data_IF_343410737440
#
_entry.id   IF_343410737440
#
_cell.length_a   1.000
_cell.length_b   1.000
_cell.length_c   1.000
_cell.angle_alpha   90.00
_cell.angle_beta   90.00
_cell.angle_gamma   90.00
#
_symmetry.space_group_name_H-M   'P 1'
#
loop_
_entity.id
_entity.type
_entity.pdbx_description
1 polymer ?
#
# COMPACT_ATOMS: atom_id res chain seq x y z
N UNK A 1 -15.86 -8.53 -11.92
CA UNK A 1 -15.96 -10.29 -12.95
C UNK A 1 -16.48 -11.06 -12.87
N UNK A 2 -17.35 -11.62 -13.14
CA UNK A 2 -18.35 -12.65 -12.67
C UNK A 2 -17.20 -14.22 -13.10
N UNK A 3 -16.37 -13.96 -14.49
CA UNK A 3 -15.67 -14.70 -14.12
C UNK A 3 -14.20 -14.56 -13.74
N UNK A 4 -13.40 -16.08 -13.61
CA UNK A 4 -12.06 -15.88 -13.30
C UNK A 4 -11.24 -15.30 -14.01
N UNK A 5 -10.56 -13.75 -13.96
CA UNK A 5 -10.02 -13.71 -15.09
C UNK A 5 -8.22 -13.93 -14.81
N UNK A 6 -7.65 -13.98 -13.48
CA UNK A 6 -6.63 -13.87 -12.79
C UNK A 6 -6.51 -15.14 -12.49
N UNK A 7 -5.84 -16.67 -12.79
CA UNK A 7 -5.70 -18.08 -12.16
C UNK A 7 -4.84 -17.87 -10.81
N UNK A 8 -3.59 -17.10 -10.65
CA UNK A 8 -3.00 -17.40 -9.70
C UNK A 8 -3.00 -15.72 -8.94
N UNK A 9 -2.30 -16.45 -7.71
CA UNK A 9 -2.12 -15.06 -6.83
C UNK A 9 -1.49 -14.01 -6.91
N UNK A 10 -0.56 -13.69 -8.10
CA UNK A 10 0.10 -12.86 -8.15
C UNK A 10 -0.15 -11.19 -8.15
N UNK A 11 0.74 -10.62 -7.82
CA UNK A 11 0.48 -9.38 -8.06
C UNK A 11 1.72 -9.39 -9.01
N UNK A 12 0.61 -8.08 -9.98
CA UNK A 12 1.52 -7.74 -11.03
C UNK A 12 1.91 -6.89 -11.14
N UNK A 13 3.18 -5.62 -11.49
CA UNK A 13 3.62 -4.53 -11.33
C UNK A 13 4.40 -4.37 -12.53
N UNK A 14 3.86 -2.88 -12.95
CA UNK A 14 4.13 -2.48 -14.55
C UNK A 14 5.23 -1.53 -14.18
N UNK A 15 5.90 -1.37 -14.77
CA UNK A 15 6.66 0.01 -15.17
C UNK A 15 6.05 1.08 -16.05
N UNK A 16 5.49 1.86 -14.72
CA UNK A 16 4.81 2.59 -15.62
C UNK A 16 5.37 4.18 -16.09
N UNK A 17 5.58 3.74 -17.67
CA UNK A 17 6.11 4.57 -18.75
C UNK A 17 4.97 5.51 -18.82
N UNK A 18 5.07 6.81 -18.58
CA UNK A 18 3.89 7.66 -19.12
C UNK A 18 3.97 8.02 -20.43
N UNK A 19 4.40 7.66 -20.94
CA UNK A 19 4.49 7.20 -22.64
C UNK A 19 3.96 6.81 -23.73
N UNK A 20 3.97 5.03 -22.60
CA UNK A 20 3.72 3.93 -23.75
C UNK A 20 3.63 2.83 -22.59
N UNK A 21 3.37 2.87 -21.31
CA UNK A 21 2.93 1.87 -20.50
C UNK A 21 1.54 2.16 -20.07
N UNK A 22 1.01 1.51 -19.52
CA UNK A 22 -0.10 1.34 -18.75
C UNK A 22 -0.90 2.45 -17.49
N UNK A 23 -1.93 2.49 -17.44
CA UNK A 23 -2.07 3.63 -16.55
C UNK A 23 -1.77 3.24 -15.10
N UNK A 24 -1.69 2.03 -14.61
CA UNK A 24 -1.84 1.69 -13.45
C UNK A 24 -0.42 1.24 -13.43
N UNK A 25 0.18 0.73 -11.59
CA UNK A 25 1.29 0.64 -11.22
C UNK A 25 1.30 -0.85 -10.83
N UNK A 26 0.20 -1.36 -10.50
CA UNK A 26 0.12 -2.73 -9.96
C UNK A 26 -1.35 -3.42 -10.27
N UNK A 27 -1.41 -4.58 -10.32
CA UNK A 27 -2.52 -5.30 -10.54
C UNK A 27 -2.61 -6.60 -9.80
N UNK A 28 -3.81 -6.84 -8.90
CA UNK A 28 -3.79 -7.91 -8.55
C UNK A 28 -5.56 -8.79 -8.20
N UNK A 29 -5.24 -10.23 -8.32
CA UNK A 29 -6.70 -10.72 -7.63
C UNK A 29 -6.47 -10.93 -6.63
N UNK A 30 -7.92 -10.21 -6.01
CA UNK A 30 -8.27 -9.93 -4.45
C UNK A 30 -8.84 -11.06 -4.00
N UNK A 31 -9.69 -11.35 -4.87
CA UNK A 31 -10.81 -12.36 -4.84
C UNK A 31 -9.50 -13.80 -4.76
N UNK A 32 -8.56 -14.12 -5.26
CA UNK A 32 -8.15 -14.88 -5.35
C UNK A 32 -6.93 -15.21 -3.47
N UNK A 33 -6.79 -13.80 -3.55
CA UNK A 33 -6.13 -13.67 -1.62
C UNK A 33 -7.23 -13.98 -0.52
N UNK A 34 -8.55 -13.84 -0.91
CA UNK A 34 -9.25 -13.18 0.25
C UNK A 34 -10.25 -14.93 0.07
N UNK A 35 -10.55 -15.74 -1.20
CA UNK A 35 -11.04 -17.14 -0.45
C UNK A 35 -10.60 -17.88 0.01
N UNK A 36 -9.59 -17.93 0.56
CA UNK A 36 -9.21 -18.69 1.66
C UNK A 36 -9.17 -18.23 3.55
N UNK A 37 -9.41 -16.93 3.22
CA UNK A 37 -9.41 -16.11 4.72
C UNK A 37 -10.82 -15.46 5.16
N UNK A 38 -11.69 -15.45 3.88
CA UNK A 38 -13.23 -14.62 4.89
C UNK A 38 -14.42 -15.72 4.24
N UNK A 39 -14.00 -17.24 3.51
CA UNK A 39 -14.94 -18.02 3.48
C UNK A 39 -15.54 -17.06 2.43
N UNK A 40 -15.47 -16.38 1.14
CA UNK A 40 -16.16 -15.56 0.26
C UNK A 40 -16.20 -16.63 -0.65
N UNK A 41 -17.03 -16.80 -1.05
CA UNK A 41 -18.02 -18.24 -1.84
C UNK A 41 -17.77 -17.21 -3.43
N UNK A 42 -17.45 -16.05 -4.02
CA UNK A 42 -17.18 -15.74 -5.08
C UNK A 42 -16.59 -15.96 -6.10
N UNK A 43 -16.85 -16.79 -7.23
CA UNK A 43 -16.42 -17.59 -8.05
C UNK A 43 -15.49 -17.17 -9.09
N UNK A 44 -15.24 -15.69 -9.57
CA UNK A 44 -15.22 -14.62 -10.05
C UNK A 44 -13.86 -14.00 -9.65
N UNK A 45 -13.29 -12.78 -10.11
CA UNK A 45 -12.40 -11.70 -10.33
C UNK A 45 -12.43 -10.63 -9.54
N UNK A 46 -11.96 -10.25 -8.55
CA UNK A 46 -11.88 -8.71 -7.89
C UNK A 46 -10.51 -8.40 -8.02
N UNK A 47 -10.70 -7.11 -9.51
CA UNK A 47 -9.00 -6.68 -9.41
C UNK A 47 -9.09 -5.27 -8.68
N UNK A 48 -7.83 -5.08 -7.89
CA UNK A 48 -7.55 -4.01 -7.43
C UNK A 48 -6.30 -3.49 -8.47
N UNK A 49 -6.93 -2.95 -8.93
CA UNK A 49 -5.90 -1.54 -9.46
C UNK A 49 -5.46 -0.73 -8.95
N UNK A 50 -3.97 -0.65 -8.50
CA UNK A 50 -3.24 0.56 -7.76
C UNK A 50 -2.68 1.78 -9.07
N UNK A 51 -2.62 2.92 -8.45
CA UNK A 51 -2.12 3.69 -9.48
C UNK A 51 -1.23 5.02 -8.30
N UNK A 52 -0.56 4.55 -8.41
CA UNK A 52 1.18 5.15 -7.17
C UNK A 52 0.91 6.97 -8.04
N UNK A 53 1.60 7.73 -6.98
CA UNK A 53 1.67 9.00 -7.99
C UNK A 53 0.89 9.72 -9.13
N UNK A 54 0.18 9.70 -8.45
CA UNK A 54 -1.10 10.29 -9.48
C UNK A 54 -1.38 11.52 -9.69
N UNK A 55 -0.98 11.96 -9.59
CA UNK A 55 -0.57 13.51 -9.75
C UNK A 55 -1.32 13.95 -11.44
N UNK A 56 -0.71 13.01 -12.50
CA UNK A 56 -0.83 13.23 -13.69
C UNK A 56 -1.99 13.11 -13.91
N UNK A 57 -3.23 12.02 -13.21
CA UNK A 57 -4.41 11.63 -13.93
C UNK A 57 -5.15 12.23 -12.48
N UNK A 58 -4.88 12.83 -11.58
CA UNK A 58 -5.98 13.39 -10.61
C UNK A 58 -7.15 14.25 -10.75
N UNK A 59 -6.45 14.66 -12.50
CA UNK A 59 -7.67 15.38 -13.29
C UNK A 59 -8.80 14.39 -13.71
N UNK A 60 -8.46 13.37 -14.01
CA UNK A 60 -10.04 12.24 -14.52
C UNK A 60 -10.95 12.01 -13.40
N UNK A 61 -12.08 11.67 -14.32
CA UNK A 61 -13.30 10.69 -13.73
C UNK A 61 -12.96 9.96 -13.38
N UNK A 62 -13.98 9.58 -12.43
CA UNK A 62 -13.76 8.20 -11.94
C UNK A 62 -14.08 7.14 -13.23
N UNK A 63 -14.76 7.93 -14.31
CA UNK A 63 -15.11 6.83 -15.26
C UNK A 63 -13.97 6.60 -16.20
N UNK A 64 -13.19 7.89 -16.86
CA UNK A 64 -12.12 8.07 -17.70
C UNK A 64 -10.57 6.88 -16.87
N UNK A 65 -11.16 6.87 -15.54
CA UNK A 65 -9.75 6.07 -15.07
C UNK A 65 -10.46 4.88 -15.21
N UNK A 66 -11.63 4.32 -15.01
CA UNK A 66 -12.31 3.34 -14.87
C UNK A 66 -11.98 2.37 -16.43
N UNK A 67 -12.31 3.87 -17.67
CA UNK A 67 -12.15 2.97 -18.48
C UNK A 67 -10.71 3.18 -19.23
N UNK A 68 -9.68 4.11 -19.01
CA UNK A 68 -8.59 3.81 -19.61
C UNK A 68 -7.72 2.54 -18.52
N UNK A 69 -8.02 2.33 -17.46
CA UNK A 69 -7.37 1.31 -16.43
C UNK A 69 -7.89 -0.09 -17.17
N UNK A 70 -9.49 -0.35 -17.75
CA UNK A 70 -10.22 -1.07 -18.42
C UNK A 70 -8.66 -1.54 -19.57
N UNK A 71 -8.97 -0.47 -20.69
CA UNK A 71 -7.75 -1.08 -21.92
C UNK A 71 -6.69 -0.66 -21.64
N UNK A 72 -6.06 -0.71 -20.72
CA UNK A 72 -4.79 -1.55 -20.16
C UNK A 72 -5.32 -2.65 -19.87
N UNK A 73 -5.85 -3.04 -19.19
CA UNK A 73 -6.07 -4.59 -18.61
C UNK A 73 -6.42 -5.43 -19.54
N UNK A 74 -7.02 -5.01 -20.62
CA UNK A 74 -7.35 -6.08 -22.19
C UNK A 74 -6.19 -6.04 -23.12
N UNK A 75 -5.47 -4.56 -22.73
CA UNK A 75 -4.27 -4.69 -23.97
C UNK A 75 -2.93 -6.04 -23.12
N UNK A 76 -2.70 -5.85 -21.68
CA UNK A 76 -1.87 -6.93 -21.07
C UNK A 76 -1.98 -7.89 -20.73
N UNK A 77 -3.41 -7.98 -20.27
CA UNK A 77 -3.76 -9.25 -19.87
C UNK A 77 -4.83 -10.59 -21.05
N UNK A 78 -4.20 -11.01 -21.62
CA UNK A 78 -5.19 -11.77 -22.77
C UNK A 78 -6.70 -12.35 -22.07
N UNK A 79 -6.58 -12.42 -20.92
CA UNK A 79 -7.80 -12.87 -19.87
C UNK A 79 -8.93 -11.82 -19.57
N UNK A 80 -8.36 -10.94 -20.06
CA UNK A 80 -9.45 -9.73 -19.44
C UNK A 80 -10.50 -9.13 -20.79
N UNK A 81 -10.01 -9.62 -21.99
CA UNK A 81 -10.04 -9.41 -23.17
C UNK A 81 -12.02 -10.17 -23.14
N UNK A 82 -12.56 -8.73 -23.58
CA UNK A 82 -14.20 -8.85 -23.91
C UNK A 82 -14.70 -9.20 -22.93
N UNK A 83 -13.99 -9.18 -21.34
CA UNK A 83 -14.77 -9.48 -20.16
C UNK A 83 -15.26 -7.95 -19.55
N UNK A 84 -16.45 -8.02 -18.85
CA UNK A 84 -16.98 -6.91 -18.46
C UNK A 84 -16.99 -6.88 -17.23
N UNK A 85 -16.37 -5.73 -16.45
CA UNK A 85 -16.48 -5.82 -14.64
C UNK A 85 -18.22 -5.18 -15.04
N UNK A 86 -18.50 -6.14 -13.60
CA UNK A 86 -20.09 -5.89 -13.31
C UNK A 86 -20.34 -4.82 -12.39
N UNK A 87 -19.35 -4.46 -11.70
CA UNK A 87 -19.20 -3.29 -10.95
C UNK A 87 -17.78 -2.56 -10.95
N UNK A 88 -17.80 -1.56 -10.71
CA UNK A 88 -16.51 -0.50 -10.42
C UNK A 88 -16.27 0.40 -9.46
N UNK A 89 -15.69 0.60 -8.62
CA UNK A 89 -15.24 1.83 -8.13
C UNK A 89 -13.85 2.56 -7.53
N UNK A 90 -13.84 3.59 -7.70
CA UNK A 90 -12.47 4.70 -7.81
C UNK A 90 -12.17 4.98 -6.41
N UNK A 91 -11.20 4.78 -5.43
CA UNK A 91 -11.03 5.49 -4.14
C UNK A 91 -9.93 6.24 -4.30
N UNK A 92 -9.93 7.12 -4.48
CA UNK A 92 -8.78 8.55 -4.00
C UNK A 92 -8.14 8.50 -3.00
N UNK A 93 -7.12 8.01 -2.80
CA UNK A 93 -6.60 8.09 -1.48
C UNK A 93 -5.88 9.04 -1.40
N UNK A 94 -6.10 10.72 -0.75
CA UNK A 94 -4.97 11.63 -0.98
C UNK A 94 -4.19 11.79 -0.05
N UNK A 95 -3.23 11.96 -0.07
CA UNK A 95 -1.97 12.67 1.65
C UNK A 95 -2.20 10.99 2.33
N UNK A 96 -1.99 9.75 1.36
CA UNK A 96 -2.32 8.42 2.46
C UNK A 96 -0.78 8.09 2.64
N UNK A 97 0.00 8.71 1.29
CA UNK A 97 1.58 8.16 1.92
C UNK A 97 2.92 9.24 2.01
N UNK A 98 3.70 9.18 3.02
CA UNK A 98 4.43 9.94 2.74
C UNK A 98 5.18 10.13 1.97
N UNK A 99 5.19 11.54 1.25
CA UNK A 99 5.52 11.92 0.26
C UNK A 99 7.59 12.12 0.73
N UNK A 100 8.12 11.14 -0.48
CA UNK A 100 9.81 11.23 -0.25
C UNK A 100 10.31 12.14 -0.90
N UNK A 101 10.09 13.73 -0.66
CA UNK A 101 10.81 14.69 -1.43
C UNK A 101 11.94 14.80 -0.96
N UNK A 102 12.84 15.50 -2.27
CA UNK A 102 14.37 15.50 -1.21
C UNK A 102 14.29 16.43 -0.31
N UNK A 103 14.94 15.96 0.90
CA UNK A 103 15.16 16.69 2.33
C UNK A 103 14.26 15.66 3.11
N UNK A 104 12.78 15.34 2.87
CA UNK A 104 12.24 14.44 3.68
C UNK A 104 12.69 13.73 4.63
N UNK A 105 13.96 13.20 4.42
CA UNK A 105 14.81 12.76 5.64
C UNK A 105 15.15 13.49 6.72
N UNK A 106 15.63 14.65 6.24
CA UNK A 106 15.83 15.64 7.38
C UNK A 106 14.60 16.22 8.10
N UNK A 107 13.40 16.02 7.93
CA UNK A 107 12.25 16.68 8.33
C UNK A 107 11.30 14.94 9.02
N UNK A 108 11.95 14.07 9.12
CA UNK A 108 11.50 12.62 9.77
C UNK A 108 11.45 13.21 11.42
N UNK A 109 10.56 12.99 12.52
CA UNK A 109 10.59 13.01 13.88
C UNK A 109 11.78 11.65 13.84
N UNK A 110 12.85 11.96 14.83
CA UNK A 110 13.86 11.21 15.55
C UNK A 110 13.25 10.51 16.83
N UNK A 111 12.21 11.04 17.04
CA UNK A 111 11.79 10.82 18.37
C UNK A 111 10.58 10.42 18.75
N UNK A 112 9.79 9.85 19.63
CA UNK A 112 8.48 9.74 19.33
C UNK A 112 7.97 10.59 20.30
N UNK A 113 8.67 11.40 21.09
CA UNK A 113 8.17 12.45 22.09
C UNK A 113 8.33 14.29 21.22
N UNK A 114 6.97 14.66 21.87
CA UNK A 114 6.74 15.78 21.33
C UNK A 114 7.13 17.00 22.24
N UNK A 115 7.90 16.85 23.53
CA UNK A 115 8.31 17.84 24.12
C UNK A 115 6.99 18.19 25.00
N UNK A 116 5.42 17.66 24.61
CA UNK A 116 4.35 18.14 25.67
C UNK A 116 4.34 16.86 26.44
N UNK A 117 4.04 17.19 27.68
CA UNK A 117 3.71 16.00 28.67
C UNK A 117 2.62 14.97 28.19
N UNK A 118 2.51 13.92 27.96
CA UNK A 118 1.32 13.16 27.66
C UNK A 118 0.97 12.75 26.04
N UNK A 119 1.57 13.78 25.28
CA UNK A 119 1.56 14.03 23.55
C UNK A 119 2.99 13.12 23.20
N UNK A 120 2.55 12.25 22.35
CA UNK A 120 3.16 11.09 21.76
C UNK A 120 3.01 10.83 20.62
N UNK A 121 4.40 10.92 19.36
CA UNK A 121 4.23 10.51 17.96
C UNK A 121 4.03 9.04 17.76
N UNK A 122 3.24 8.71 17.36
CA UNK A 122 3.54 7.27 15.99
C UNK A 122 2.54 7.10 14.64
N UNK A 123 3.48 6.66 14.01
CA UNK A 123 3.31 6.24 12.32
C UNK A 123 4.14 6.26 11.78
N UNK A 124 3.66 5.46 10.61
CA UNK A 124 4.69 5.54 9.36
C UNK A 124 5.74 6.59 9.36
N UNK A 125 4.94 7.64 9.39
CA UNK A 125 6.40 8.88 8.80
C UNK A 125 6.98 9.08 9.98
N UNK A 126 6.93 8.90 11.35
CA UNK A 126 8.50 9.05 12.13
C UNK A 126 9.69 7.72 12.14
N UNK A 127 10.87 8.31 12.89
CA UNK A 127 11.95 7.64 12.29
C UNK A 127 11.76 6.20 12.32
N UNK A 128 12.40 4.60 11.71
CA UNK A 128 12.24 3.55 11.81
C UNK A 128 13.32 2.95 11.12
N UNK A 129 13.10 1.25 11.36
CA UNK A 129 13.90 0.75 10.29
C UNK A 129 13.27 0.59 8.74
N UNK A 130 11.67 0.57 8.51
CA UNK A 130 11.55 0.91 7.07
C UNK A 130 11.07 2.63 7.29
N UNK A 131 10.87 2.38 5.62
CA UNK A 131 10.65 3.92 4.71
C UNK A 131 9.13 3.70 4.99
N UNK A 132 7.73 4.10 5.66
CA UNK A 132 6.80 4.21 5.70
C UNK A 132 6.43 2.27 5.24
N UNK A 133 4.83 3.14 5.40
CA UNK A 133 3.80 1.51 5.41
C UNK A 133 3.61 1.22 6.98
N UNK A 134 2.79 0.03 6.69
CA UNK A 134 2.27 -0.49 7.29
C UNK A 134 2.85 -1.72 8.83
N UNK A 135 4.31 -1.85 8.10
CA UNK A 135 5.25 -2.55 9.11
C UNK A 135 6.25 -1.53 10.06
N UNK A 136 6.07 -0.15 9.13
CA UNK A 136 6.81 1.57 10.24
C UNK A 136 5.48 1.60 11.29
N UNK A 137 4.80 1.48 10.95
CA UNK A 137 3.31 2.48 11.34
C UNK A 137 3.23 1.25 13.04
N UNK A 138 3.13 -0.12 12.54
CA UNK A 138 3.54 -1.03 13.59
C UNK A 138 4.73 -0.98 14.70
N UNK A 139 5.24 -0.98 14.45
CA UNK A 139 6.55 -0.84 14.91
C UNK A 139 6.66 0.17 15.75
N UNK A 140 6.44 1.74 15.46
CA UNK A 140 6.30 3.09 15.53
C UNK A 140 5.25 2.91 17.12
N UNK A 141 3.92 2.33 17.03
CA UNK A 141 3.04 2.25 18.10
C UNK A 141 3.61 1.76 18.88
N UNK A 142 4.29 0.24 18.68
CA UNK A 142 4.48 -0.69 19.79
C UNK A 142 5.83 0.32 20.23
N UNK A 143 6.91 1.37 19.72
CA UNK A 143 7.74 1.71 20.40
C UNK A 143 7.13 2.85 21.35
N UNK A 144 5.99 3.40 21.06
CA UNK A 144 5.08 4.57 21.61
C UNK A 144 4.74 3.93 22.94
N UNK A 145 3.99 2.94 22.85
CA UNK A 145 3.24 1.96 23.67
C UNK A 145 4.12 1.91 24.87
N UNK A 146 5.26 0.96 24.43
CA UNK A 146 6.47 0.74 25.64
C UNK A 146 7.30 1.92 26.21
N UNK A 147 7.31 2.95 25.35
CA UNK A 147 7.19 4.36 26.29
C UNK A 147 6.12 4.96 27.64
N UNK A 148 5.16 4.49 27.21
CA UNK A 148 4.03 4.71 28.03
C UNK A 148 4.30 4.12 29.51
N UNK A 149 4.68 2.64 28.29
CA UNK A 149 4.18 1.74 29.80
C UNK A 149 5.28 1.84 30.96
N UNK A 150 6.26 1.90 30.10
CA UNK A 150 7.92 2.26 30.99
C UNK A 150 7.24 3.51 32.04
N UNK A 151 7.04 4.47 31.84
CA UNK A 151 6.42 5.90 32.56
C UNK A 151 5.04 4.88 33.69
N UNK A 152 4.91 4.00 33.47
CA UNK A 152 3.77 3.32 34.84
C UNK A 152 4.52 2.73 35.26
N UNK A 153 5.96 2.24 34.99
CA UNK A 153 6.79 0.44 35.65
C UNK A 153 6.52 -0.49 35.22
N UNK A 154 5.52 -0.39 33.95
CA UNK A 154 5.04 -1.61 33.16
C UNK A 154 6.08 -2.59 32.49
N UNK A 155 6.36 -3.35 32.74
CA UNK A 155 7.18 -4.10 31.23
C UNK A 155 6.41 -3.85 29.86
N UNK A 156 6.99 -3.84 29.01
CA UNK A 156 7.04 -3.13 27.57
C UNK A 156 6.90 -4.51 26.92
N UNK A 157 6.19 -4.43 25.36
CA UNK A 157 6.54 -5.29 24.31
C UNK A 157 7.36 -5.35 23.74
N UNK A 158 7.75 -6.73 23.68
CA UNK A 158 8.76 -7.55 22.37
C UNK A 158 8.31 -6.49 21.19
N UNK A 159 9.21 -5.41 20.30
CA UNK A 159 9.22 -5.04 19.12
C UNK A 159 10.17 -6.32 18.26
N UNK A 160 9.15 -7.01 17.42
CA UNK A 160 9.78 -7.67 16.42
C UNK A 160 10.77 -7.01 15.45
N UNK A 161 11.76 -7.29 15.36
CA UNK A 161 12.68 -6.52 14.22
C UNK A 161 12.52 -7.37 13.08
N UNK A 162 12.35 -7.51 11.96
CA UNK A 162 12.82 -8.52 11.20
C UNK A 162 14.21 -8.39 11.09
N UNK A 163 14.68 -9.73 10.63
CA UNK A 163 16.05 -10.29 10.11
C UNK A 163 16.08 -9.26 9.20
N UNK A 164 16.71 -9.09 8.83
CA UNK A 164 17.21 -7.94 7.24
C UNK A 164 18.13 -8.93 6.51
N UNK A 165 17.71 -9.26 5.46
CA UNK A 165 17.88 -10.17 4.57
C UNK A 165 19.98 -9.37 4.55
N UNK A 166 20.70 -9.79 4.27
CA UNK A 166 22.53 -9.23 5.03
C UNK A 166 22.70 -8.39 3.24
N UNK A 167 21.88 -8.19 2.53
CA UNK A 167 21.94 -7.54 1.16
C UNK A 167 21.74 -5.85 2.12
N UNK A 168 21.24 -5.28 2.72
CA UNK A 168 20.99 -4.15 3.24
C UNK A 168 21.94 -3.84 4.34
N UNK A 169 22.88 -4.55 5.21
CA UNK A 169 23.36 -4.61 5.91
C UNK A 169 24.75 -4.53 5.43
N UNK A 170 25.59 -4.18 4.35
CA UNK A 170 26.54 -3.79 3.89
C UNK A 170 26.71 -2.39 3.48
N UNK A 171 27.05 -1.37 3.91
CA UNK A 171 27.19 0.03 3.72
C UNK A 171 27.70 0.57 4.89
#
# INVERSE_FOLDING_TARGET
YDAQVFTDGNVYISNRDRTHGPIFDAVADKAHHWRGWSGLTHTGSILQVLIDAAEDVQHLTDEQLIAASRADLDRFFPTCRGQVPTDATVLRLRGTYCGTRVGYWSKVPRTHETGMPGVWLAGDYTDGPYHYGMESAVISGRAVANLILAGVNHPGHEILRPNYLPFVAAK
#
